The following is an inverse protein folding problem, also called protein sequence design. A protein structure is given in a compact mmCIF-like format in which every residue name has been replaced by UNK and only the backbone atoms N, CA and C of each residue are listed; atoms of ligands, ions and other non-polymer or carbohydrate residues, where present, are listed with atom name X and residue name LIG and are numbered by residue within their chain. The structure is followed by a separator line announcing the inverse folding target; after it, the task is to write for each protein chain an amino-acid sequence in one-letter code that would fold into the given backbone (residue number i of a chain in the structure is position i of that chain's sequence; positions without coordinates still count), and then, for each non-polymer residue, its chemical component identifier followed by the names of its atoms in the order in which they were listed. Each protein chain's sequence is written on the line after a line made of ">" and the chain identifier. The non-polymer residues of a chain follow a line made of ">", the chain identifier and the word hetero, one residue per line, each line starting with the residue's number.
data_IF_019604823989
#
_entry.id   IF_019604823989
#
_cell.length_a   1.000
_cell.length_b   1.000
_cell.length_c   1.000
_cell.angle_alpha   90.00
_cell.angle_beta   90.00
_cell.angle_gamma   90.00
#
_symmetry.space_group_name_H-M   'P 1'
#
loop_
_entity.id
_entity.type
_entity.pdbx_description
1 polymer ?
#
# COMPACT_ATOMS: atom_id res chain seq x y z
N UNK A 1 10.99 -15.15 -14.25
CA UNK A 1 9.41 -14.13 -13.73
C UNK A 1 9.39 -13.26 -14.84
N UNK A 2 7.76 -13.09 -15.70
CA UNK A 2 7.63 -11.86 -16.55
C UNK A 2 7.36 -10.65 -15.51
N UNK A 3 7.68 -9.69 -16.00
CA UNK A 3 8.02 -7.84 -15.19
C UNK A 3 6.10 -7.86 -14.82
N UNK A 4 5.03 -8.14 -15.72
CA UNK A 4 3.66 -8.35 -15.09
C UNK A 4 3.69 -9.45 -13.77
N UNK A 5 4.30 -10.90 -13.89
CA UNK A 5 4.71 -11.54 -12.35
C UNK A 5 4.57 -10.96 -11.54
N UNK A 6 5.97 -10.07 -11.65
CA UNK A 6 7.17 -9.52 -10.52
C UNK A 6 6.02 -8.05 -10.33
N UNK A 7 5.22 -7.05 -11.23
CA UNK A 7 4.57 -6.56 -10.26
C UNK A 7 3.51 -6.73 -9.75
N UNK A 8 2.49 -7.77 -10.48
CA UNK A 8 1.56 -8.38 -9.23
C UNK A 8 2.02 -8.82 -8.00
N UNK A 9 3.13 -9.35 -7.84
CA UNK A 9 3.80 -9.87 -6.54
C UNK A 9 4.15 -8.67 -5.59
N UNK A 10 4.68 -7.58 -6.11
CA UNK A 10 5.15 -6.51 -5.56
C UNK A 10 3.95 -5.54 -4.71
N UNK A 11 2.33 -5.55 -6.27
CA UNK A 11 1.18 -5.36 -5.58
C UNK A 11 0.49 -6.40 -3.99
N UNK A 12 0.92 -7.42 -4.45
CA UNK A 12 0.09 -8.11 -3.08
C UNK A 12 0.93 -7.94 -2.06
N UNK A 13 2.76 -8.10 -1.60
CA UNK A 13 3.53 -8.00 -0.98
C UNK A 13 3.35 -6.31 -0.07
N UNK A 14 2.42 -5.34 -0.94
CA UNK A 14 2.56 -3.76 -0.56
C UNK A 14 1.31 -3.85 -0.05
N UNK A 15 -0.05 -4.93 -0.53
CA UNK A 15 -1.51 -4.61 0.26
C UNK A 15 -1.26 -5.20 1.62
N UNK A 16 -0.69 -6.62 1.77
CA UNK A 16 -0.15 -6.85 2.92
C UNK A 16 0.32 -6.18 4.10
N UNK A 17 1.43 -5.83 3.46
CA UNK A 17 1.88 -4.79 4.72
C UNK A 17 1.21 -3.66 4.98
N UNK A 18 0.83 -3.12 4.07
CA UNK A 18 -0.20 -1.79 4.10
C UNK A 18 -1.51 -2.02 5.18
N UNK A 19 -2.16 -3.15 4.73
CA UNK A 19 -2.95 -3.65 5.66
C UNK A 19 -2.74 -3.88 7.17
N UNK A 20 -1.78 -4.20 7.50
CA UNK A 20 -1.29 -4.20 9.29
C UNK A 20 -0.85 -2.84 9.75
N UNK A 21 -0.58 -1.97 8.59
CA UNK A 21 0.07 -0.70 9.44
C UNK A 21 -0.83 0.71 8.65
N UNK A 22 -1.16 1.06 9.74
CA UNK A 22 -2.08 2.52 9.52
C UNK A 22 -1.92 3.81 9.26
N UNK A 23 -0.29 3.67 8.72
CA UNK A 23 0.29 4.91 8.51
C UNK A 23 0.64 4.68 6.96
N UNK A 24 0.28 3.58 6.43
CA UNK A 24 0.61 3.30 4.93
C UNK A 24 -0.92 4.42 4.37
N UNK A 25 -0.41 5.46 2.96
CA UNK A 25 -1.13 6.07 2.78
C UNK A 25 -2.53 4.78 1.43
N UNK A 26 -3.62 5.52 0.89
CA UNK A 26 -4.25 4.57 0.07
C UNK A 26 -3.58 4.36 -1.41
N UNK A 27 -2.54 4.27 -1.60
CA UNK A 27 -2.31 4.29 -3.12
C UNK A 27 -1.35 3.92 -3.30
N UNK A 28 -0.50 3.10 -3.69
CA UNK A 28 1.16 2.55 -4.05
C UNK A 28 0.93 2.25 -5.29
N UNK A 29 2.60 2.99 -6.14
CA UNK A 29 3.20 2.58 -7.18
C UNK A 29 4.27 1.82 -7.29
N UNK A 30 4.57 0.74 -8.58
CA UNK A 30 5.54 -0.31 -8.63
C UNK A 30 6.01 0.25 -9.97
N UNK A 31 7.56 0.18 -9.57
CA UNK A 31 8.57 0.86 -10.42
C UNK A 31 9.68 -0.15 -10.72
N UNK A 32 9.76 -0.30 -12.38
CA UNK A 32 11.52 -1.14 -12.62
C UNK A 32 12.20 -0.26 -12.69
N UNK A 33 13.21 -0.71 -12.14
CA UNK A 33 14.59 0.02 -12.18
C UNK A 33 15.54 -0.68 -13.33
N UNK A 34 15.60 0.24 -14.76
CA UNK A 34 16.41 -0.62 -15.97
C UNK A 34 17.35 0.23 -15.95
N UNK A 35 18.43 0.09 -16.97
CA UNK A 35 19.42 0.64 -17.44
C UNK A 35 19.56 1.73 -17.92
N UNK A 36 18.37 2.36 -18.33
CA UNK A 36 17.79 3.75 -18.98
C UNK A 36 16.77 4.47 -17.92
N UNK A 37 16.85 3.99 -17.10
CA UNK A 37 15.94 4.42 -15.66
C UNK A 37 14.91 3.91 -14.94
N UNK A 38 13.75 4.54 -14.27
CA UNK A 38 12.86 4.35 -13.77
C UNK A 38 11.33 4.07 -14.39
N UNK A 39 11.04 2.91 -15.00
CA UNK A 39 9.73 3.63 -15.64
C UNK A 39 8.71 2.75 -14.38
N UNK A 40 7.49 3.08 -14.80
CA UNK A 40 6.23 2.85 -13.76
C UNK A 40 5.76 1.67 -14.15
N UNK A 41 5.52 0.63 -13.62
CA UNK A 41 4.96 -0.54 -14.01
C UNK A 41 3.16 -0.67 -13.95
N UNK A 42 2.80 0.25 -12.25
CA UNK A 42 1.54 -0.18 -12.14
C UNK A 42 1.41 1.36 -10.73
N UNK A 43 0.05 1.64 -11.10
CA UNK A 43 -0.23 2.64 -9.94
C UNK A 43 -1.52 2.16 -9.63
N UNK A 44 -1.67 1.99 -8.65
CA UNK A 44 -3.12 1.38 -7.86
C UNK A 44 -3.61 1.86 -6.39
N UNK A 45 -4.91 1.98 -6.22
CA UNK A 45 -5.94 2.44 -5.10
C UNK A 45 -5.72 0.90 -4.31
N UNK A 46 -5.51 1.36 -2.89
CA UNK A 46 -5.21 -0.52 -2.47
C UNK A 46 -6.85 -0.93 -1.20
N UNK A 47 -7.67 0.37 -1.71
CA UNK A 47 -8.81 0.05 -1.06
C UNK A 47 -9.71 -1.08 -2.01
N UNK A 48 -9.73 -0.53 -2.97
CA UNK A 48 -10.18 -1.73 -4.20
C UNK A 48 -9.93 -2.87 -3.89
N UNK A 49 -8.52 -2.90 -4.07
CA UNK A 49 -7.77 -4.63 -3.95
C UNK A 49 -8.44 -5.32 -2.49
N UNK A 50 -8.62 -4.40 -1.17
CA UNK A 50 -9.20 -5.06 -0.01
C UNK A 50 -10.36 -5.37 0.23
N UNK A 51 -10.86 -4.36 -0.92
CA UNK A 51 -12.51 -4.97 -1.00
C UNK A 51 -12.70 -6.50 -1.37
N UNK A 52 -12.15 -6.42 -2.58
CA UNK A 52 -11.63 -7.93 -3.78
C UNK A 52 -11.16 -8.83 -2.54
N UNK A 53 -9.89 -8.35 -1.62
CA UNK A 53 -8.84 -9.57 -1.34
C UNK A 53 -9.13 -9.81 0.43
N UNK A 54 -9.64 -9.19 0.87
CA UNK A 54 -10.05 -9.09 2.41
C UNK A 54 -11.34 -9.26 2.72
N UNK A 55 -11.65 -10.03 4.10
CA UNK A 55 -13.02 -9.96 4.77
C UNK A 55 -13.22 -9.16 5.91
N UNK A 56 -11.92 -9.02 6.51
CA UNK A 56 -11.81 -7.99 7.85
C UNK A 56 -11.21 -7.03 7.06
N UNK A 57 -11.90 -5.93 7.73
CA UNK A 57 -11.76 -4.15 7.93
C UNK A 57 -10.90 -4.03 7.99
N UNK A 58 -9.53 -3.04 7.32
CA UNK A 58 -7.93 -2.92 7.67
C UNK A 58 -8.09 -1.94 9.26
N UNK A 59 -7.20 -2.40 10.10
CA UNK A 59 -7.31 -1.94 11.55
C UNK A 59 -6.76 -0.67 11.39
N UNK A 60 -7.69 0.39 12.13
CA UNK A 60 -8.06 1.79 11.52
C UNK A 60 -7.48 1.83 13.41
N UNK A 61 -6.36 3.02 13.45
CA UNK A 61 -5.79 3.38 14.88
C UNK A 61 -6.59 4.39 14.68
N UNK A 62 -7.58 4.49 16.26
CA UNK A 62 -8.19 5.99 16.75
C UNK A 62 -6.99 6.38 17.84
N UNK A 63 -6.50 7.80 17.51
CA UNK A 63 -5.84 8.10 18.92
C UNK A 63 -6.32 8.38 19.62
N UNK A 64 -6.38 7.58 20.84
CA UNK A 64 -7.11 8.15 22.15
C UNK A 64 -6.36 8.89 22.96
N UNK A 65 -6.07 10.47 22.86
CA UNK A 65 -5.02 10.80 23.65
C UNK A 65 -5.46 12.73 23.14
N UNK A 66 -5.74 13.15 24.52
CA UNK A 66 -6.35 14.39 23.92
C UNK A 66 -4.96 15.37 24.11
N UNK A 67 -5.87 17.10 23.54
CA UNK A 67 -5.26 17.98 23.39
C UNK A 67 -3.70 18.46 24.48
N UNK A 68 -2.60 18.38 23.39
CA UNK A 68 -1.69 18.60 24.59
C UNK A 68 -1.68 20.43 24.27
N UNK A 69 -2.15 21.34 25.01
CA UNK A 69 -2.02 22.45 25.54
C UNK A 69 -0.20 22.67 26.14
N UNK A 70 0.54 23.11 24.81
CA UNK A 70 2.20 23.48 25.44
C UNK A 70 1.90 24.55 26.25
N UNK A 71 2.13 24.59 27.05
CA UNK A 71 3.01 26.10 28.33
C UNK A 71 2.71 27.30 27.35
#
# INVERSE_FOLDING_TARGET
>A
MSEAKAANLAKMAICIAAYNAPHYGDVFSVYKLGSDGCTKLLEEDMEEWYKENMKAPRRRYKIIGKGWSSP
#
